data_IF_521781989772
#
_entry.id   IF_521781989772
#
_cell.length_a   1.000
_cell.length_b   1.000
_cell.length_c   1.000
_cell.angle_alpha   90.00
_cell.angle_beta   90.00
_cell.angle_gamma   90.00
#
_symmetry.space_group_name_H-M   'P 1'
#
loop_
_entity.id
_entity.type
_entity.pdbx_description
1 polymer ?
#
# COMPACT_ATOMS: atom_id res chain seq x y z
N UNK A 1 61.57 -4.38 -19.31
CA UNK A 1 61.20 -2.78 -18.64
C UNK A 1 60.49 -3.03 -17.12
N UNK A 2 61.07 -2.57 -15.77
CA UNK A 2 60.55 -2.92 -14.41
C UNK A 2 58.77 -2.93 -14.64
N UNK A 3 58.15 -3.68 -13.88
CA UNK A 3 58.13 -3.58 -12.24
C UNK A 3 56.79 -2.73 -11.82
N UNK A 4 55.39 -2.95 -10.53
CA UNK A 4 55.95 -4.17 -9.60
C UNK A 4 54.73 -4.08 -9.41
N UNK A 5 54.35 -5.10 -8.26
CA UNK A 5 53.79 -5.50 -7.49
C UNK A 5 53.98 -6.03 -6.34
N UNK A 6 53.26 -6.44 -5.25
CA UNK A 6 51.79 -6.78 -4.59
C UNK A 6 51.49 -5.78 -3.61
N UNK A 7 50.71 -6.26 -2.02
CA UNK A 7 49.98 -7.44 -2.02
C UNK A 7 49.11 -7.25 -0.94
N UNK A 8 47.56 -7.89 -1.04
CA UNK A 8 47.03 -8.77 -0.10
C UNK A 8 46.57 -8.09 1.57
N UNK A 9 45.16 -8.21 2.26
CA UNK A 9 44.80 -8.65 3.33
C UNK A 9 44.85 -7.23 4.63
N UNK A 10 44.20 -7.48 5.23
CA UNK A 10 43.23 -8.70 5.84
C UNK A 10 42.35 -7.76 6.94
N UNK A 11 40.71 -8.22 7.07
CA UNK A 11 40.36 -9.26 8.01
C UNK A 11 40.43 -8.56 9.29
N UNK A 12 39.82 -9.15 10.53
CA UNK A 12 39.51 -8.75 11.92
C UNK A 12 39.28 -6.90 12.73
N UNK A 13 37.98 -6.79 12.62
CA UNK A 13 37.60 -6.80 14.46
C UNK A 13 38.97 -6.56 15.14
N UNK A 14 38.72 -5.54 16.40
CA UNK A 14 39.01 -5.18 17.65
C UNK A 14 37.85 -4.86 18.39
N UNK A 15 37.34 -5.50 19.11
CA UNK A 15 36.72 -4.63 20.37
C UNK A 15 37.39 -5.05 21.36
N UNK A 16 37.86 -3.34 21.91
CA UNK A 16 38.31 -3.27 23.03
C UNK A 16 38.05 -1.62 23.28
N UNK A 17 37.82 -1.15 24.79
CA UNK A 17 37.85 -1.80 26.48
C UNK A 17 37.98 -0.79 27.50
N UNK A 18 36.56 -0.97 27.73
CA UNK A 18 36.84 -1.08 29.50
C UNK A 18 37.37 0.11 30.77
N UNK A 19 36.05 0.19 31.17
CA UNK A 19 36.48 1.53 32.24
C UNK A 19 36.92 2.58 32.36
N UNK A 20 35.79 3.96 33.11
CA UNK A 20 35.81 4.69 34.06
C UNK A 20 34.67 4.51 35.19
N UNK A 21 35.08 4.89 36.37
CA UNK A 21 33.53 4.26 37.54
C UNK A 21 33.85 5.58 38.09
N UNK A 22 32.66 5.82 38.45
CA UNK A 22 32.60 6.83 39.66
C UNK A 22 32.23 8.28 39.39
N UNK A 23 31.75 9.04 39.89
CA UNK A 23 30.64 9.45 41.05
C UNK A 23 29.34 9.53 40.83
N UNK A 24 28.63 8.89 41.36
CA UNK A 24 26.76 9.29 41.53
C UNK A 24 26.47 10.72 42.53
N UNK A 25 25.92 11.63 41.67
CA UNK A 25 25.02 12.66 42.46
C UNK A 25 23.68 12.09 42.53
N UNK A 26 23.54 12.68 44.12
CA UNK A 26 21.91 12.56 44.88
C UNK A 26 20.60 12.95 44.04
N UNK A 27 19.72 12.17 44.40
CA UNK A 27 18.00 12.55 43.78
C UNK A 27 17.67 14.11 43.67
N UNK A 28 18.02 14.71 42.58
CA UNK A 28 16.92 15.82 42.49
C UNK A 28 16.09 15.68 41.71
N UNK A 29 14.87 16.01 42.49
CA UNK A 29 13.18 15.26 42.64
C UNK A 29 12.43 16.22 41.04
N UNK A 30 12.94 15.01 40.29
CA UNK A 30 12.30 15.42 38.60
C UNK A 30 10.45 15.52 38.73
N UNK A 31 10.44 17.07 38.42
CA UNK A 31 9.10 17.42 37.86
C UNK A 31 8.43 16.23 37.42
N UNK A 32 7.10 16.16 37.38
CA UNK A 32 6.51 14.99 36.16
C UNK A 32 6.66 16.21 34.79
N UNK A 33 6.94 15.41 34.00
CA UNK A 33 7.14 16.11 32.20
C UNK A 33 5.54 16.64 31.88
N UNK A 34 5.18 17.74 31.70
CA UNK A 34 3.84 17.94 30.65
C UNK A 34 3.58 17.05 29.65
N UNK A 35 2.57 15.75 30.05
CA UNK A 35 2.81 14.90 29.12
C UNK A 35 2.62 15.57 27.90
N UNK A 36 3.48 14.99 26.66
CA UNK A 36 3.34 15.15 25.30
C UNK A 36 2.16 14.85 24.95
N UNK A 37 1.25 15.80 24.40
CA UNK A 37 0.16 15.84 23.42
C UNK A 37 0.25 14.96 22.52
N UNK A 38 0.15 13.97 22.43
CA UNK A 38 -0.07 12.97 20.87
C UNK A 38 -0.75 13.82 19.81
N UNK A 39 0.09 14.67 19.39
CA UNK A 39 -0.53 15.44 17.97
C UNK A 39 -1.29 14.18 17.07
N UNK A 40 -2.85 14.21 17.37
CA UNK A 40 -3.54 13.26 15.86
C UNK A 40 -2.72 13.13 14.87
N UNK A 41 -2.40 11.94 14.51
CA UNK A 41 -1.13 11.52 13.36
C UNK A 41 -2.37 12.33 11.77
N UNK A 42 -1.75 12.90 11.53
CA UNK A 42 -1.82 13.51 10.73
C UNK A 42 -1.86 12.50 9.46
N UNK A 43 -2.74 11.62 8.86
CA UNK A 43 -2.25 10.72 8.30
C UNK A 43 -2.00 11.09 6.78
N UNK A 44 -1.16 11.49 6.37
CA UNK A 44 -0.76 11.59 4.78
C UNK A 44 -0.68 10.86 4.32
N UNK A 45 -1.67 10.25 3.97
CA UNK A 45 -2.40 9.23 3.32
C UNK A 45 -1.31 9.15 1.71
N UNK A 46 -0.62 8.33 1.58
CA UNK A 46 0.14 8.51 0.24
C UNK A 46 -0.31 8.30 -0.58
N UNK A 47 -0.36 9.43 -1.46
CA UNK A 47 -1.32 9.14 -3.19
C UNK A 47 -1.68 8.20 -3.78
N UNK A 48 -0.35 6.93 -3.49
CA UNK A 48 -0.76 5.50 -4.06
C UNK A 48 -1.69 4.64 -3.24
N UNK A 49 -1.93 4.99 -1.40
CA UNK A 49 -2.60 4.35 -0.74
C UNK A 49 -3.98 4.55 -0.98
N UNK A 50 -4.50 6.41 -1.67
CA UNK A 50 -5.59 6.63 -2.61
C UNK A 50 -6.04 5.93 -3.72
N UNK A 51 -5.40 5.80 -4.04
CA UNK A 51 -5.27 5.23 -5.85
C UNK A 51 -5.28 4.01 -5.30
N UNK A 52 -5.36 2.81 -4.80
CA UNK A 52 -5.23 1.77 -3.86
C UNK A 52 -6.75 1.49 -3.81
N UNK A 53 -6.87 2.07 -2.93
CA UNK A 53 -8.05 2.46 -1.95
C UNK A 53 -9.42 2.53 -2.92
N UNK A 54 -9.46 3.65 -4.05
CA UNK A 54 -10.23 3.38 -5.45
C UNK A 54 -10.31 2.69 -5.62
N UNK A 55 -9.26 1.74 -5.94
CA UNK A 55 -9.41 0.34 -7.24
C UNK A 55 -10.04 -0.24 -6.44
N UNK A 56 -9.42 -0.93 -5.18
CA UNK A 56 -10.56 -1.59 -4.50
C UNK A 56 -11.99 -1.58 -4.24
N UNK A 57 -12.70 0.05 -3.69
CA UNK A 57 -13.85 0.43 -4.09
C UNK A 57 -14.81 0.21 -5.26
N UNK A 58 -13.98 0.66 -5.93
CA UNK A 58 -14.53 0.02 -7.62
C UNK A 58 -14.79 -1.49 -7.78
N UNK A 59 -13.40 -2.25 -7.25
CA UNK A 59 -13.91 -3.72 -7.49
C UNK A 59 -15.16 -4.16 -6.65
N UNK A 60 -15.63 -3.43 -5.40
CA UNK A 60 -16.66 -4.22 -4.40
C UNK A 60 -18.25 -3.82 -5.34
N UNK A 61 -17.61 -2.24 -5.53
CA UNK A 61 -19.24 -1.64 -6.00
C UNK A 61 -18.95 -3.05 -7.50
N UNK A 62 -18.05 -3.90 -8.26
CA UNK A 62 -18.30 -3.90 -9.92
C UNK A 62 -18.68 -5.60 -8.92
N UNK A 63 -18.82 -6.43 -8.13
CA UNK A 63 -18.85 -7.04 -7.28
C UNK A 63 -20.52 -7.59 -6.78
N UNK A 64 -20.86 -6.11 -6.28
CA UNK A 64 -22.22 -6.06 -6.04
C UNK A 64 -23.44 -5.42 -7.06
N UNK A 65 -22.63 -4.74 -8.27
CA UNK A 65 -23.59 -5.16 -9.68
C UNK A 65 -23.33 -6.56 -10.05
N UNK A 66 -22.60 -7.23 -10.27
CA UNK A 66 -22.74 -8.42 -10.80
C UNK A 66 -23.32 -9.46 -9.86
N UNK A 67 -23.43 -9.73 -8.84
CA UNK A 67 -24.43 -10.39 -7.87
C UNK A 67 -25.73 -9.72 -8.16
N UNK A 68 -26.08 -8.38 -8.23
CA UNK A 68 -27.20 -7.87 -9.04
C UNK A 68 -27.95 -8.35 -10.66
N UNK A 69 -26.71 -8.95 -11.17
CA UNK A 69 -26.91 -9.69 -12.38
C UNK A 69 -27.35 -7.96 -13.35
N UNK A 70 -26.40 -6.78 -13.27
CA UNK A 70 -26.47 -5.94 -13.89
C UNK A 70 -25.54 -5.76 -15.07
N UNK A 71 -25.66 -5.13 -16.36
CA UNK A 71 -25.24 -5.39 -17.19
C UNK A 71 -23.98 -4.46 -16.79
N UNK A 72 -22.76 -4.82 -17.81
CA UNK A 72 -21.15 -4.38 -17.22
C UNK A 72 -21.76 -2.89 -17.86
N UNK A 73 -22.43 -2.37 -18.54
CA UNK A 73 -22.90 -0.90 -18.94
C UNK A 73 -23.33 -0.10 -17.97
N UNK A 74 -24.36 -0.61 -17.36
CA UNK A 74 -25.05 -0.27 -15.67
C UNK A 74 -23.85 -0.37 -14.55
N UNK A 75 -23.43 -1.38 -14.26
CA UNK A 75 -21.85 -1.26 -13.41
C UNK A 75 -21.03 -0.33 -13.71
N UNK A 76 -20.92 0.37 -14.93
CA UNK A 76 -19.93 1.70 -15.92
C UNK A 76 -21.00 2.77 -15.11
N UNK A 77 -21.84 2.84 -15.07
CA UNK A 77 -22.54 4.01 -14.41
C UNK A 77 -22.97 4.27 -12.94
N UNK A 78 -22.58 2.68 -12.16
CA UNK A 78 -22.61 3.21 -11.23
C UNK A 78 -21.39 3.64 -10.37
N UNK A 79 -20.59 2.92 -10.80
CA UNK A 79 -18.74 3.54 -10.78
C UNK A 79 -18.56 4.44 -11.18
N UNK A 80 -19.04 5.02 -12.15
CA UNK A 80 -18.76 6.64 -12.71
C UNK A 80 -19.48 7.72 -12.59
N UNK A 81 -20.75 7.13 -11.76
CA UNK A 81 -22.05 8.21 -11.91
C UNK A 81 -22.29 8.18 -12.82
N UNK A 82 -23.94 8.50 -13.00
CA UNK A 82 -25.00 8.37 -13.79
C UNK A 82 -24.64 9.24 -15.05
N UNK A 83 -23.75 10.46 -14.82
CA UNK A 83 -23.26 11.16 -15.75
C UNK A 83 -23.22 10.37 -16.89
N UNK A 84 -23.66 11.28 -18.02
CA UNK A 84 -23.36 11.15 -19.24
C UNK A 84 -22.39 10.62 -19.76
N UNK A 85 -21.16 11.17 -19.53
CA UNK A 85 -19.63 11.45 -20.36
C UNK A 85 -19.85 9.81 -20.12
N UNK A 86 -19.73 8.53 -19.16
CA UNK A 86 -19.53 7.25 -19.03
C UNK A 86 -20.47 6.84 -19.72
N UNK A 87 -21.11 7.22 -20.37
CA UNK A 87 -22.35 6.34 -21.57
C UNK A 87 -21.99 6.94 -22.33
N UNK A 88 -21.55 8.42 -23.03
CA UNK A 88 -21.12 8.87 -24.19
C UNK A 88 -19.92 8.33 -24.93
N UNK A 89 -18.78 7.80 -24.07
CA UNK A 89 -17.67 7.38 -24.17
C UNK A 89 -17.92 6.12 -24.63
N UNK A 90 -19.19 5.16 -23.99
CA UNK A 90 -18.82 3.70 -24.34
C UNK A 90 -18.98 2.80 -25.86
N UNK A 91 -18.09 3.13 -26.39
CA UNK A 91 -17.76 2.33 -27.72
C UNK A 91 -16.89 1.15 -27.55
N UNK A 92 -17.48 0.40 -28.87
CA UNK A 92 -16.92 -0.77 -28.82
C UNK A 92 -15.18 -1.17 -27.86
N UNK A 93 -14.51 -0.15 -28.22
CA UNK A 93 -13.08 -0.67 -27.50
C UNK A 93 -12.64 0.55 -26.98
N UNK A 94 -13.46 1.48 -26.13
CA UNK A 94 -12.85 2.61 -25.91
C UNK A 94 -12.26 1.86 -24.52
N UNK A 95 -11.48 2.79 -23.98
CA UNK A 95 -10.67 2.42 -22.59
C UNK A 95 -11.69 2.21 -21.29
N UNK A 96 -12.74 2.89 -20.99
CA UNK A 96 -13.28 2.38 -19.94
C UNK A 96 -14.20 1.49 -19.93
N UNK A 97 -14.79 1.20 -21.56
CA UNK A 97 -14.98 -0.36 -21.76
C UNK A 97 -13.69 -1.52 -21.08
N UNK A 98 -13.02 -1.37 -21.32
CA UNK A 98 -11.88 -2.08 -21.44
C UNK A 98 -11.59 -2.31 -19.57
N UNK A 99 -11.69 -0.73 -19.12
CA UNK A 99 -11.14 -1.10 -17.47
C UNK A 99 -12.68 -1.30 -16.62
N UNK A 100 -13.76 -1.45 -16.88
CA UNK A 100 -14.55 -1.60 -16.50
C UNK A 100 -14.67 -3.44 -17.11
N UNK A 101 -14.48 -4.03 -17.70
CA UNK A 101 -14.23 -5.46 -18.59
C UNK A 101 -12.91 -5.95 -17.30
N UNK A 102 -11.97 -5.45 -16.99
CA UNK A 102 -11.24 -5.60 -16.47
C UNK A 102 -11.54 -6.22 -14.56
N UNK A 103 -11.82 -4.82 -14.09
CA UNK A 103 -12.28 -4.85 -12.91
C UNK A 103 -14.18 -6.11 -12.95
N UNK A 104 -14.34 -5.97 -13.56
CA UNK A 104 -15.39 -7.21 -13.84
C UNK A 104 -14.68 -8.57 -13.89
N UNK A 105 -13.59 -8.85 -14.35
CA UNK A 105 -12.81 -9.83 -14.44
C UNK A 105 -12.50 -10.14 -12.87
N UNK A 106 -11.78 -8.83 -12.08
CA UNK A 106 -11.26 -9.14 -10.67
C UNK A 106 -12.38 -9.42 -9.77
N UNK A 107 -13.59 -8.60 -9.86
CA UNK A 107 -14.86 -8.98 -8.90
C UNK A 107 -15.36 -10.54 -9.08
N UNK A 108 -14.85 -11.18 -10.35
CA UNK A 108 -15.48 -12.35 -10.64
C UNK A 108 -14.50 -13.51 -9.85
N UNK A 109 -12.63 -13.21 -10.31
CA UNK A 109 -12.08 -13.89 -9.32
C UNK A 109 -12.21 -13.68 -7.54
N UNK A 110 -12.48 -12.77 -6.78
CA UNK A 110 -12.94 -11.86 -5.36
C UNK A 110 -14.33 -13.27 -5.30
N UNK A 111 -15.09 -12.98 -6.04
CA UNK A 111 -16.39 -14.26 -5.54
C UNK A 111 -15.87 -15.20 -5.82
N UNK A 112 -15.09 -15.85 -6.55
CA UNK A 112 -14.51 -17.24 -6.97
C UNK A 112 -13.65 -17.77 -5.66
N UNK A 113 -13.94 -17.18 -4.36
CA UNK A 113 -12.73 -17.38 -3.28
C UNK A 113 -11.88 -16.46 -3.29
N UNK A 114 -10.86 -15.34 -4.72
CA UNK A 114 -9.97 -14.60 -4.39
C UNK A 114 -9.86 -14.24 -3.30
N UNK A 115 -11.02 -13.43 -2.79
CA UNK A 115 -10.60 -12.81 -0.81
C UNK A 115 -10.15 -13.89 -0.23
N UNK A 116 -10.01 -14.88 -0.10
CA UNK A 116 -9.12 -15.54 0.79
C UNK A 116 -7.71 -15.30 0.94
N UNK A 117 -7.32 -15.45 -0.48
CA UNK A 117 -5.45 -15.10 -1.37
C UNK A 117 -5.24 -13.60 -0.58
N UNK A 118 -6.09 -13.02 -0.52
CA UNK A 118 -5.86 -11.06 0.06
C UNK A 118 -5.92 -10.97 1.53
N UNK A 119 -6.62 -12.29 2.33
CA UNK A 119 -6.97 -12.21 3.98
C UNK A 119 -5.59 -13.16 4.16
N UNK A 120 -4.63 -13.89 3.54
CA UNK A 120 -3.87 -14.80 3.43
C UNK A 120 -2.66 -13.82 3.49
N UNK A 121 -2.95 -12.67 3.38
CA UNK A 121 -1.89 -11.84 2.63
C UNK A 121 -0.85 -11.81 1.65
N UNK A 122 -1.41 -12.87 0.80
CA UNK A 122 -0.64 -12.89 -0.55
C UNK A 122 -1.38 -12.00 -1.63
N UNK A 123 0.19 -10.72 -2.04
CA UNK A 123 -0.25 -9.78 -3.02
C UNK A 123 -0.08 -10.10 -4.21
N UNK A 124 -0.92 -10.83 -4.52
CA UNK A 124 -1.85 -11.18 -5.66
C UNK A 124 -1.98 -10.33 -6.79
N UNK A 125 -1.44 -9.78 -8.03
CA UNK A 125 -2.10 -8.77 -8.79
C UNK A 125 -3.06 -8.72 -9.57
N UNK A 126 -4.45 -8.30 -8.43
CA UNK A 126 -5.89 -8.11 -9.09
C UNK A 126 -5.78 -7.31 -9.99
#
# INVERSE_FOLDING_TARGET
MSASLPPRSRRSLFRCGFSARAPAPSPCRRAPAPATRACPSVILTQPWEVVARLRMARAVAAVEGLAARKSVRQIAGDIHGADASAVIDWAPNSDRRAQVRQLVKKARLLMGGGYLELAAGERRQL
#
